data_IF_862299443575
#
_entry.id   IF_862299443575
#
_cell.length_a   1.000
_cell.length_b   1.000
_cell.length_c   1.000
_cell.angle_alpha   90.00
_cell.angle_beta   90.00
_cell.angle_gamma   90.00
#
_symmetry.space_group_name_H-M   'P 1'
#
loop_
_entity.id
_entity.type
_entity.pdbx_description
1 polymer ?
#
# COMPACT_ATOMS: atom_id res chain seq x y z
N UNK A 1 -27.59 -39.53 10.82
CA UNK A 1 -26.00 -39.17 10.70
C UNK A 1 -26.41 -37.54 10.47
N UNK A 2 -26.22 -36.63 11.30
CA UNK A 2 -26.05 -35.01 10.92
C UNK A 2 -24.56 -34.46 10.69
N UNK A 3 -24.78 -34.34 9.46
CA UNK A 3 -23.40 -33.53 9.54
C UNK A 3 -23.48 -32.00 10.19
N UNK A 4 -22.49 -31.66 10.70
CA UNK A 4 -22.53 -30.46 11.47
C UNK A 4 -22.17 -29.40 10.46
N UNK A 5 -23.12 -28.15 9.99
CA UNK A 5 -22.87 -27.08 8.98
C UNK A 5 -21.69 -26.30 9.73
N UNK A 6 -20.93 -25.94 8.72
CA UNK A 6 -19.45 -25.44 8.62
C UNK A 6 -19.61 -23.78 8.66
N UNK A 7 -21.15 -23.28 9.03
CA UNK A 7 -21.60 -21.85 9.16
C UNK A 7 -20.77 -21.36 10.39
N UNK A 8 -20.84 -22.01 11.49
CA UNK A 8 -20.72 -21.60 12.68
C UNK A 8 -19.35 -21.81 13.06
N UNK A 9 -18.58 -21.48 12.24
CA UNK A 9 -17.40 -21.48 12.69
C UNK A 9 -15.87 -20.48 12.77
N UNK A 10 -16.80 -19.16 12.14
CA UNK A 10 -16.22 -17.65 12.14
C UNK A 10 -16.57 -16.91 13.26
N UNK A 11 -16.08 -16.48 14.14
CA UNK A 11 -16.38 -15.06 14.97
C UNK A 11 -16.50 -13.95 14.24
N UNK A 12 -17.67 -12.91 14.35
CA UNK A 12 -18.13 -11.78 13.86
C UNK A 12 -17.03 -10.82 13.24
N UNK A 13 -16.15 -10.89 14.31
CA UNK A 13 -14.73 -9.90 14.16
C UNK A 13 -14.35 -10.06 12.94
N UNK A 14 -14.45 -11.60 12.73
CA UNK A 14 -13.05 -11.78 11.41
C UNK A 14 -13.56 -11.61 10.34
N UNK A 15 -15.02 -12.10 10.44
CA UNK A 15 -15.50 -11.81 9.06
C UNK A 15 -16.00 -9.97 8.62
N UNK A 16 -15.66 -9.19 9.84
CA UNK A 16 -15.79 -7.72 9.73
C UNK A 16 -14.40 -6.85 9.61
N UNK A 17 -13.51 -7.62 10.04
CA UNK A 17 -12.06 -7.51 9.69
C UNK A 17 -11.41 -8.05 8.08
N UNK A 18 -12.00 -9.19 7.86
CA UNK A 18 -11.64 -9.35 6.21
C UNK A 18 -12.86 -8.67 5.74
N UNK A 19 -13.82 -7.98 6.36
CA UNK A 19 -14.44 -6.75 4.69
C UNK A 19 -13.98 -5.87 5.17
N UNK A 20 -13.09 -5.55 6.29
CA UNK A 20 -12.64 -3.94 6.29
C UNK A 20 -10.88 -4.06 5.61
N UNK A 21 -10.21 -5.43 5.11
CA UNK A 21 -9.71 -5.69 4.51
C UNK A 21 -9.40 -5.10 3.09
N UNK A 22 -10.66 -5.89 2.81
CA UNK A 22 -10.88 -5.45 1.21
C UNK A 22 -11.63 -3.99 1.13
N UNK A 23 -11.96 -3.54 1.79
CA UNK A 23 -12.34 -2.38 1.56
C UNK A 23 -11.29 -1.06 1.73
N UNK A 24 -10.30 -1.21 2.56
CA UNK A 24 -9.01 -0.98 2.59
C UNK A 24 -8.17 -0.99 1.38
N UNK A 25 -7.78 -2.00 0.80
CA UNK A 25 -7.41 -2.85 -0.22
C UNK A 25 -7.93 -1.90 -1.35
N UNK A 26 -9.09 -1.93 -1.39
CA UNK A 26 -9.83 -1.37 -2.60
C UNK A 26 -9.26 0.20 -2.93
N UNK A 27 -9.70 0.87 -1.42
CA UNK A 27 -9.75 2.44 -1.64
C UNK A 27 -7.99 2.37 -1.92
N UNK A 28 -7.14 1.73 -1.27
CA UNK A 28 -5.55 1.93 -1.61
C UNK A 28 -5.23 2.06 -2.84
N UNK A 29 -5.90 1.14 -3.50
CA UNK A 29 -5.88 0.84 -5.43
C UNK A 29 -6.20 1.74 -6.11
N UNK A 30 -7.61 2.49 -5.45
CA UNK A 30 -8.37 3.31 -6.25
C UNK A 30 -6.98 4.90 -5.83
N UNK A 31 -6.59 5.04 -4.76
CA UNK A 31 -5.64 6.20 -4.62
C UNK A 31 -4.65 6.31 -5.55
N UNK A 32 -4.14 4.87 -5.40
CA UNK A 32 -2.53 4.62 -6.07
C UNK A 32 -3.00 4.64 -7.32
N UNK A 33 -4.23 4.61 -8.10
CA UNK A 33 -4.12 4.16 -9.53
C UNK A 33 -4.92 5.34 -10.35
N UNK A 34 -5.69 5.84 -9.54
CA UNK A 34 -6.58 7.02 -9.95
C UNK A 34 -6.17 8.61 -9.13
N UNK A 35 -6.51 9.18 -8.03
CA UNK A 35 -6.55 9.64 -7.19
C UNK A 35 -4.90 10.92 -7.36
N UNK A 36 -3.94 9.83 -6.77
CA UNK A 36 -2.73 10.13 -6.98
C UNK A 36 -2.29 10.67 -8.21
N UNK A 37 -2.44 9.47 -9.34
CA UNK A 37 -2.02 10.29 -10.42
C UNK A 37 -2.87 11.67 -11.03
N UNK A 38 -3.88 11.60 -10.89
CA UNK A 38 -4.72 12.47 -11.28
C UNK A 38 -4.22 14.07 -10.46
N UNK A 39 -3.73 13.84 -9.34
CA UNK A 39 -3.67 15.20 -8.40
C UNK A 39 -1.96 15.43 -9.17
N UNK A 40 -1.25 14.25 -9.15
CA UNK A 40 -0.11 14.41 -9.79
C UNK A 40 -0.10 15.23 -11.21
N UNK A 41 -1.02 14.75 -11.99
CA UNK A 41 -0.80 15.75 -13.58
C UNK A 41 -1.56 16.94 -13.48
N UNK A 42 -2.23 17.99 -12.10
CA UNK A 42 -2.70 19.11 -12.13
C UNK A 42 -0.83 19.79 -11.58
N UNK A 43 -0.31 19.09 -10.55
CA UNK A 43 0.54 19.74 -10.16
C UNK A 43 1.72 19.30 -10.41
N UNK A 44 2.44 19.12 -11.84
CA UNK A 44 3.29 18.41 -12.58
C UNK A 44 4.80 19.33 -12.37
N UNK A 45 4.59 20.56 -11.50
CA UNK A 45 6.46 20.73 -11.22
C UNK A 45 6.34 20.33 -9.58
N UNK A 46 5.57 20.44 -8.83
CA UNK A 46 5.53 19.68 -7.71
C UNK A 46 5.81 18.72 -7.09
N UNK A 47 5.36 17.21 -7.74
CA UNK A 47 5.67 16.13 -7.08
C UNK A 47 6.61 15.58 -7.87
N UNK A 48 7.30 14.52 -7.14
CA UNK A 48 8.41 14.38 -7.73
C UNK A 48 8.04 12.74 -8.82
N UNK A 49 6.81 12.20 -8.80
CA UNK A 49 6.61 11.20 -9.28
C UNK A 49 4.92 11.51 -9.70
N UNK A 50 4.88 10.50 -10.93
CA UNK A 50 3.45 10.86 -11.53
C UNK A 50 2.97 9.45 -11.81
N UNK A 51 3.70 8.56 -12.09
CA UNK A 51 2.71 6.95 -12.37
C UNK A 51 2.24 5.84 -11.59
N UNK A 52 1.03 5.85 -11.31
CA UNK A 52 0.21 4.80 -10.68
C UNK A 52 1.36 4.06 -9.80
N UNK A 53 2.01 3.09 -10.73
CA UNK A 53 3.28 2.01 -9.93
C UNK A 53 4.44 2.51 -9.63
N UNK A 54 4.37 3.89 -9.02
CA UNK A 54 5.86 4.35 -8.81
C UNK A 54 4.77 5.23 -7.03
N UNK A 55 4.14 5.43 -7.17
CA UNK A 55 3.18 5.71 -6.27
C UNK A 55 2.90 4.46 -5.03
N UNK A 56 2.53 3.17 -5.72
CA UNK A 56 2.65 2.04 -5.09
C UNK A 56 3.75 1.49 -4.53
N UNK A 57 4.76 1.90 -4.99
CA UNK A 57 6.48 1.54 -5.07
C UNK A 57 6.92 2.24 -3.73
N UNK A 58 6.52 4.29 -3.70
CA UNK A 58 7.02 4.66 -2.33
C UNK A 58 5.86 4.33 -1.67
N UNK A 59 4.50 4.09 -1.25
CA UNK A 59 3.78 3.77 -0.30
C UNK A 59 4.26 2.57 0.43
N UNK A 60 4.25 1.68 -0.38
CA UNK A 60 4.62 0.09 0.32
C UNK A 60 6.00 0.10 0.71
N UNK A 61 6.90 1.02 0.29
CA UNK A 61 7.94 1.15 0.63
C UNK A 61 8.71 1.45 2.45
N UNK A 62 7.68 2.83 1.93
CA UNK A 62 7.95 3.11 3.58
C UNK A 62 6.92 2.65 4.67
N UNK A 63 5.95 1.56 3.69
CA UNK A 63 5.21 0.88 5.16
C UNK A 63 6.14 0.37 5.74
N UNK A 64 7.11 -0.69 4.86
CA UNK A 64 7.32 -2.07 5.37
C UNK A 64 9.17 -1.03 5.87
N UNK A 65 9.55 0.03 5.50
CA UNK A 65 11.02 0.24 5.76
C UNK A 65 12.06 -0.33 4.73
N UNK A 66 11.46 -0.77 3.61
CA UNK A 66 12.67 -1.68 2.88
C UNK A 66 12.28 -1.80 1.54
N UNK A 67 12.43 -1.86 0.47
CA UNK A 67 11.80 -2.30 -1.05
C UNK A 67 10.70 -3.14 -0.34
N UNK A 68 9.37 -2.83 -1.09
CA UNK A 68 8.25 -4.09 -0.45
C UNK A 68 8.68 -5.44 -0.84
N UNK A 69 9.13 -5.88 -2.08
CA UNK A 69 9.46 -7.09 -2.32
C UNK A 69 10.01 -8.12 -1.73
N UNK A 70 11.06 -7.27 -0.39
CA UNK A 70 11.56 -8.03 0.45
C UNK A 70 10.81 -8.64 1.80
N UNK A 71 9.50 -8.12 1.93
CA UNK A 71 8.53 -8.33 2.73
C UNK A 71 7.15 -8.65 2.38
N UNK A 72 6.71 -8.07 1.39
CA UNK A 72 5.49 -9.01 0.83
C UNK A 72 5.57 -9.85 -0.74
N UNK A 73 4.91 -10.52 -0.71
CA UNK A 73 4.80 -11.70 -1.43
C UNK A 73 4.14 -10.76 -2.55
N UNK A 74 4.88 -10.92 -4.22
CA UNK A 74 4.33 -10.66 -5.46
C UNK A 74 3.18 -11.64 -5.56
N UNK A 75 1.79 -10.92 -6.61
CA UNK A 75 1.56 -9.80 -6.38
C UNK A 75 1.14 -9.03 -5.20
N UNK A 76 1.94 -7.72 -4.64
CA UNK A 76 1.82 -7.09 -3.88
C UNK A 76 0.83 -6.75 -2.66
N UNK A 77 -0.80 -6.85 -3.84
CA UNK A 77 -1.66 -6.01 -3.97
C UNK A 77 -2.57 -7.66 -2.97
N UNK A 78 -2.34 -8.92 -3.75
CA UNK A 78 -2.85 -10.21 -2.91
C UNK A 78 -2.19 -10.46 -1.57
N UNK A 79 -1.03 -9.63 -0.85
CA UNK A 79 -0.68 -10.77 0.10
C UNK A 79 -0.19 -9.56 0.62
N UNK A 80 -1.02 -8.37 0.87
CA UNK A 80 -1.30 -7.33 1.92
C UNK A 80 -1.36 -7.77 3.22
N UNK A 81 -1.01 -7.25 4.41
CA UNK A 81 -1.73 -7.91 5.40
C UNK A 81 -3.01 -6.67 6.04
N UNK A 82 -3.62 -6.92 6.88
CA UNK A 82 -4.82 -5.75 7.24
C UNK A 82 -4.20 -4.46 7.46
N UNK A 83 -2.88 -4.83 8.24
CA UNK A 83 -2.46 -3.54 8.96
C UNK A 83 -1.42 -3.44 7.69
N UNK A 84 -1.24 -3.79 7.15
CA UNK A 84 -0.35 -3.08 5.89
C UNK A 84 -1.41 -2.40 4.98
N UNK A 85 -2.70 -3.18 4.76
CA UNK A 85 -3.25 -2.47 4.00
C UNK A 85 -4.29 -0.95 4.69
N UNK A 86 -4.45 -0.90 5.39
CA UNK A 86 -5.00 -0.11 6.50
C UNK A 86 -4.07 1.08 6.66
N UNK A 87 -2.75 0.78 6.83
CA UNK A 87 -1.68 1.58 7.18
C UNK A 87 -1.35 2.53 5.23
N UNK A 88 -1.05 1.51 4.68
CA UNK A 88 -0.91 1.94 2.72
C UNK A 88 -2.37 2.89 2.27
N UNK A 89 -3.46 2.59 2.74
CA UNK A 89 -4.56 3.81 2.44
C UNK A 89 -4.28 4.95 3.36
N UNK A 90 -4.04 4.86 4.30
CA UNK A 90 -4.08 6.17 5.57
C UNK A 90 -3.36 7.11 4.91
N UNK A 91 -1.53 6.35 4.70
CA UNK A 91 -0.07 6.95 3.62
C UNK A 91 -0.57 7.50 2.65
N UNK A 92 -1.78 7.31 1.86
CA UNK A 92 -2.22 7.72 0.87
C UNK A 92 -3.09 8.60 0.73
N UNK A 93 -4.13 8.64 1.80
CA UNK A 93 -4.78 10.11 1.91
C UNK A 93 -3.64 11.22 2.46
N UNK A 94 -2.87 11.05 3.41
CA UNK A 94 -2.06 11.79 3.74
C UNK A 94 -0.94 12.34 2.45
N UNK A 95 -0.74 11.57 1.57
CA UNK A 95 -0.20 12.19 0.53
C UNK A 95 -0.94 13.21 -0.47
N UNK A 96 -2.40 12.73 -0.68
CA UNK A 96 -3.46 13.74 -1.28
C UNK A 96 -3.64 14.37 -0.67
N UNK A 97 -3.72 14.67 0.62
CA UNK A 97 -4.14 16.37 1.45
C UNK A 97 -2.45 17.20 1.62
N UNK A 98 -1.40 16.52 1.08
CA UNK A 98 -0.10 16.91 1.16
C UNK A 98 0.03 17.04 2.76
N UNK A 99 -0.67 16.12 3.70
CA UNK A 99 -0.11 16.29 4.96
C UNK A 99 1.44 15.37 5.53
N UNK A 100 1.58 15.20 4.12
CA UNK A 100 3.03 14.33 4.16
C UNK A 100 3.78 14.92 3.17
N UNK A 101 5.38 14.79 2.99
CA UNK A 101 6.04 15.48 1.81
C UNK A 101 6.03 13.99 1.23
N UNK A 102 5.69 13.91 -0.04
CA UNK A 102 5.89 12.98 -1.31
C UNK A 102 7.75 12.96 -1.96
N UNK A 103 7.91 14.43 -1.68
CA UNK A 103 9.39 14.26 -1.94
C UNK A 103 10.35 13.40 -1.12
N UNK A 104 10.36 13.61 0.48
CA UNK A 104 10.90 12.81 1.34
C UNK A 104 10.62 11.53 1.32
N UNK A 105 9.35 10.69 1.26
CA UNK A 105 8.65 9.31 0.78
C UNK A 105 10.02 8.79 -0.58
N UNK A 106 9.31 9.90 -1.21
CA UNK A 106 10.46 8.93 -2.76
C UNK A 106 11.63 9.15 -2.64
N UNK A 107 12.37 9.98 -1.87
CA UNK A 107 13.66 9.86 -1.29
C UNK A 107 14.15 8.64 -0.32
N UNK A 108 13.44 8.09 0.65
CA UNK A 108 13.44 6.81 1.48
C UNK A 108 13.29 6.03 0.47
N UNK A 109 12.25 5.26 -0.14
CA UNK A 109 12.31 4.47 -0.93
C UNK A 109 12.85 4.62 -1.91
N UNK A 110 13.89 5.30 -2.71
CA UNK A 110 15.47 5.35 -3.21
C UNK A 110 16.37 4.74 -2.53
N UNK A 111 16.14 5.21 -0.94
CA UNK A 111 17.67 5.01 -0.39
C UNK A 111 17.53 3.89 -0.09
N UNK A 112 16.50 2.67 0.44
CA UNK A 112 16.18 1.26 0.40
C UNK A 112 16.84 0.42 -0.81
N UNK A 113 16.20 1.19 -1.76
CA UNK A 113 16.76 0.26 -3.13
C UNK A 113 18.03 0.36 -3.52
N UNK A 114 18.80 1.47 -3.45
CA UNK A 114 20.30 1.54 -3.49
C UNK A 114 20.91 0.79 -2.81
N UNK A 115 20.62 0.88 -1.48
CA UNK A 115 21.22 -0.21 -0.47
C UNK A 115 21.49 -1.78 -1.00
N UNK A 116 20.15 -1.74 -1.48
CA UNK A 116 19.93 -3.54 -2.02
C UNK A 116 20.87 -3.67 -2.95
N UNK A 117 21.20 -2.68 -4.17
CA UNK A 117 22.14 -2.83 -5.51
C UNK A 117 23.28 -2.91 -4.91
N UNK A 118 23.46 -2.59 -3.81
CA UNK A 118 25.15 -2.54 -3.13
C UNK A 118 25.22 -3.64 -2.24
N UNK A 119 24.31 -4.65 -1.96
CA UNK A 119 24.35 -5.64 -1.27
C UNK A 119 24.15 -7.22 -1.82
N UNK A 120 23.67 -7.04 -3.07
CA UNK A 120 23.55 -8.66 -3.99
C UNK A 120 25.56 -8.84 -4.42
N UNK A 121 26.32 -9.14 -4.24
CA UNK A 121 28.12 -9.52 -4.31
C UNK A 121 28.02 -10.86 -4.71
#
# INVERSE_FOLDING_TARGET
MHTPSLQNQFPHAYLSNLTEHKSNLREFLHYAKNVLPSIASTKKSTWPIHHDHCFMRVILDNIVGCAWYEVIASPAYKNLTDKQASAALNLAKQIATDSVSLHVLNQRSKQWRNKQLKLEF
#
